data_IF_616552314139
#
_entry.id   IF_616552314139
#
_cell.length_a   1.000
_cell.length_b   1.000
_cell.length_c   1.000
_cell.angle_alpha   90.00
_cell.angle_beta   90.00
_cell.angle_gamma   90.00
#
_symmetry.space_group_name_H-M   'P 1'
#
loop_
_entity.id
_entity.type
_entity.pdbx_description
1 polymer ?
#
# COMPACT_ATOMS: atom_id res chain seq x y z
N UNK A 1 -6.03 -9.38 -8.73
CA UNK A 1 -5.25 -10.15 -6.90
C UNK A 1 -4.33 -9.20 -6.14
N UNK A 2 -4.71 -7.56 -6.66
CA UNK A 2 -4.01 -6.55 -5.97
C UNK A 2 -4.15 -6.92 -4.18
N UNK A 3 -3.09 -6.92 -3.75
CA UNK A 3 -2.35 -7.43 -2.42
C UNK A 3 -3.57 -6.38 -1.65
N UNK A 4 -3.66 -5.13 -1.91
CA UNK A 4 -4.03 -3.95 -1.05
C UNK A 4 -5.75 -4.40 -1.15
N UNK A 5 -6.41 -4.63 -2.21
CA UNK A 5 -7.98 -5.51 -1.60
C UNK A 5 -7.70 -6.76 -1.24
N UNK A 6 -6.59 -7.68 -1.21
CA UNK A 6 -7.14 -8.88 -0.86
C UNK A 6 -6.63 -8.43 1.30
N UNK A 7 -5.81 -7.11 1.41
CA UNK A 7 -5.59 -7.06 2.79
C UNK A 7 -6.67 -6.36 3.11
N UNK A 8 -7.50 -5.60 2.58
CA UNK A 8 -8.97 -4.94 3.25
C UNK A 8 -9.92 -5.92 2.95
N UNK A 9 -9.84 -7.20 2.38
CA UNK A 9 -10.97 -7.74 2.10
C UNK A 9 -10.38 -8.89 3.26
N UNK A 10 -9.40 -9.12 3.86
CA UNK A 10 -8.87 -10.22 5.26
C UNK A 10 -9.38 -8.98 6.63
N UNK A 11 -9.01 -7.81 6.63
CA UNK A 11 -9.26 -7.06 7.25
C UNK A 11 -11.23 -6.81 7.56
N UNK A 12 -11.81 -7.34 6.48
CA UNK A 12 -13.13 -7.31 6.49
C UNK A 12 -13.59 -8.82 7.13
N UNK A 13 -12.90 -9.77 6.94
CA UNK A 13 -13.01 -10.85 7.54
C UNK A 13 -12.87 -10.94 8.94
N UNK A 14 -11.62 -10.46 9.16
CA UNK A 14 -11.07 -10.43 10.89
C UNK A 14 -12.38 -9.69 11.50
N UNK A 15 -12.99 -8.47 11.32
CA UNK A 15 -13.91 -7.37 11.79
C UNK A 15 -14.72 -8.44 12.24
N UNK A 16 -15.65 -9.35 11.28
CA UNK A 16 -16.93 -10.10 11.29
C UNK A 16 -16.39 -10.86 11.74
N UNK A 17 -15.36 -11.76 12.04
CA UNK A 17 -14.54 -12.69 13.26
C UNK A 17 -15.00 -12.13 14.74
N UNK A 18 -14.28 -11.34 14.74
CA UNK A 18 -14.29 -10.17 15.81
C UNK A 18 -16.12 -9.82 16.44
N UNK A 19 -17.14 -9.93 15.74
CA UNK A 19 -18.66 -10.19 16.13
C UNK A 19 -18.43 -11.38 17.08
N UNK A 20 -18.21 -12.53 16.28
CA UNK A 20 -18.26 -13.69 16.93
C UNK A 20 -17.36 -13.81 18.42
N UNK A 21 -16.67 -13.49 18.48
CA UNK A 21 -16.02 -13.30 20.02
C UNK A 21 -16.62 -12.38 20.72
N UNK A 22 -17.05 -11.35 20.21
CA UNK A 22 -18.16 -10.38 21.18
C UNK A 22 -19.00 -11.16 21.80
N UNK A 23 -19.67 -11.86 20.99
CA UNK A 23 -21.09 -12.47 21.14
C UNK A 23 -21.01 -13.63 21.94
N UNK A 24 -19.43 -14.46 21.58
CA UNK A 24 -18.72 -15.68 22.82
C UNK A 24 -18.61 -14.76 24.37
N UNK A 25 -18.25 -13.54 24.68
CA UNK A 25 -18.31 -13.20 26.00
C UNK A 25 -19.64 -13.19 26.57
N UNK A 26 -21.01 -13.16 26.08
CA UNK A 26 -22.15 -13.76 26.83
C UNK A 26 -22.11 -15.00 27.36
N UNK A 27 -21.45 -16.21 27.09
CA UNK A 27 -21.66 -17.02 27.56
C UNK A 27 -19.90 -17.85 28.65
N UNK A 28 -20.32 -18.47 29.42
CA UNK A 28 -19.40 -18.73 30.27
C UNK A 28 -17.89 -18.75 29.98
N UNK A 29 -17.49 -18.19 30.79
CA UNK A 29 -15.49 -18.55 30.26
C UNK A 29 -14.83 -19.79 31.94
N UNK A 30 -14.44 -20.52 30.86
CA UNK A 30 -14.11 -21.85 31.20
C UNK A 30 -12.63 -21.87 31.29
N UNK A 31 -11.53 -21.57 32.39
CA UNK A 31 -10.09 -21.30 32.77
C UNK A 31 -9.63 -23.16 33.25
N UNK A 32 -8.38 -23.01 33.11
CA UNK A 32 -7.89 -24.61 34.08
C UNK A 32 -6.69 -23.51 33.94
N UNK A 33 -6.12 -23.91 35.37
CA UNK A 33 -4.44 -23.38 35.65
C UNK A 33 -4.04 -25.00 36.65
N UNK A 34 -3.23 -24.99 35.84
CA UNK A 34 -2.15 -26.61 36.45
C UNK A 34 -0.97 -25.78 36.86
N UNK A 35 -0.70 -26.35 37.89
CA UNK A 35 1.16 -25.89 38.54
C UNK A 35 1.44 -27.24 38.96
N UNK A 36 3.41 -27.38 38.60
CA UNK A 36 3.94 -28.62 39.62
C UNK A 36 4.98 -27.74 39.82
N UNK A 37 5.35 -27.82 41.17
CA UNK A 37 6.51 -27.47 41.27
C UNK A 37 7.00 -28.04 42.33
N UNK A 38 8.00 -27.52 43.21
CA UNK A 38 8.46 -27.95 44.67
C UNK A 38 8.33 -27.06 45.81
N UNK A 39 8.02 -27.23 47.01
CA UNK A 39 7.52 -26.62 48.10
C UNK A 39 8.58 -26.98 48.93
N UNK A 40 9.04 -25.88 49.73
CA UNK A 40 10.03 -25.92 51.06
C UNK A 40 10.13 -24.88 52.16
N UNK A 41 10.41 -25.15 53.43
CA UNK A 41 10.33 -24.22 54.64
C UNK A 41 11.29 -23.64 54.53
N UNK A 42 12.28 -24.48 53.98
CA UNK A 42 14.22 -23.84 53.98
C UNK A 42 14.35 -24.01 52.14
N UNK A 43 15.29 -23.10 51.68
CA UNK A 43 15.94 -23.54 50.76
C UNK A 43 16.53 -24.67 50.46
N UNK A 44 17.40 -25.08 51.11
CA UNK A 44 17.96 -26.53 51.59
C UNK A 44 16.70 -27.77 50.92
N UNK A 45 15.54 -27.38 51.65
CA UNK A 45 14.29 -28.89 51.73
C UNK A 45 13.82 -28.85 50.12
N UNK A 46 14.04 -27.95 49.24
CA UNK A 46 13.33 -27.57 47.80
C UNK A 46 12.70 -28.65 47.30
N UNK A 47 14.34 -29.44 46.83
CA UNK A 47 14.33 -30.39 46.19
C UNK A 47 14.30 -31.70 47.40
N UNK A 48 14.04 -32.31 48.06
CA UNK A 48 14.12 -33.03 49.01
C UNK A 48 13.23 -33.90 48.68
N UNK A 49 13.03 -35.12 49.05
CA UNK A 49 12.10 -36.13 48.41
C UNK A 49 10.77 -35.59 49.62
N UNK A 50 9.54 -35.73 48.76
CA UNK A 50 8.05 -35.01 49.58
C UNK A 50 7.97 -33.31 49.29
N UNK A 51 9.09 -32.82 48.76
CA UNK A 51 8.52 -31.11 48.62
C UNK A 51 7.57 -31.24 46.96
N UNK A 52 7.39 -32.08 46.28
CA UNK A 52 6.98 -32.05 44.80
C UNK A 52 5.14 -31.61 45.97
N UNK A 53 5.04 -30.62 44.94
CA UNK A 53 3.66 -30.17 44.75
C UNK A 53 2.80 -30.06 43.23
N UNK A 54 1.71 -30.34 43.76
CA UNK A 54 0.81 -29.98 42.21
C UNK A 54 -0.37 -29.17 42.74
N UNK A 55 -1.16 -28.56 41.61
CA UNK A 55 -2.48 -28.19 42.06
C UNK A 55 -3.19 -28.00 40.55
N UNK A 56 -4.47 -28.27 41.02
CA UNK A 56 -5.29 -28.39 39.26
C UNK A 56 -6.44 -27.61 39.93
N UNK A 57 -6.72 -26.13 39.11
CA UNK A 57 -7.90 -25.79 39.82
C UNK A 57 -8.73 -24.98 37.96
N UNK A 58 -9.62 -25.97 37.68
CA UNK A 58 -10.24 -25.33 37.06
C UNK A 58 -11.56 -23.93 37.46
N UNK A 59 -11.89 -23.24 36.59
CA UNK A 59 -12.78 -22.30 37.00
C UNK A 59 -13.73 -21.87 35.78
N UNK A 60 -14.99 -21.75 36.06
CA UNK A 60 -15.92 -20.88 35.63
C UNK A 60 -16.56 -19.85 36.16
N UNK A 61 -16.31 -18.61 35.01
CA UNK A 61 -16.74 -17.39 35.18
C UNK A 61 -18.12 -17.09 34.78
N UNK A 62 -19.43 -16.89 34.69
CA UNK A 62 -20.18 -16.17 34.03
C UNK A 62 -20.38 -15.20 34.96
N UNK A 63 -20.65 -13.98 34.22
CA UNK A 63 -20.88 -12.79 34.44
C UNK A 63 -22.64 -12.68 33.74
N UNK A 64 -23.22 -12.60 35.51
CA UNK A 64 -24.90 -11.92 35.19
C UNK A 64 -25.53 -10.86 34.63
N UNK A 65 -24.88 -9.75 35.40
CA UNK A 65 -24.55 -8.16 35.61
C UNK A 65 -23.47 -7.48 35.36
N UNK A 66 -23.82 -6.98 34.44
CA UNK A 66 -22.40 -6.00 33.62
C UNK A 66 -22.72 -4.32 33.19
N UNK A 67 -24.19 -4.34 33.88
CA UNK A 67 -24.99 -2.66 33.11
C UNK A 67 -24.88 -2.39 31.57
N UNK A 68 -24.67 -3.74 30.97
CA UNK A 68 -24.64 -3.29 29.57
C UNK A 68 -23.57 -3.40 28.77
N UNK A 69 -22.56 -3.76 29.22
CA UNK A 69 -21.40 -2.80 28.85
C UNK A 69 -20.61 -4.33 27.36
N UNK A 70 -21.67 -5.81 27.82
CA UNK A 70 -21.57 -6.39 26.44
C UNK A 70 -22.17 -6.23 25.70
N UNK A 71 -23.38 -5.34 25.79
CA UNK A 71 -24.21 -5.25 24.36
C UNK A 71 -23.69 -4.03 23.96
N UNK A 72 -23.15 -3.03 25.03
CA UNK A 72 -22.40 -1.84 23.87
C UNK A 72 -21.02 -2.46 23.44
N UNK A 73 -20.42 -3.26 23.53
CA UNK A 73 -19.10 -3.80 22.89
C UNK A 73 -19.45 -4.37 22.30
N UNK A 74 -20.51 -5.73 21.84
CA UNK A 74 -21.23 -6.00 20.63
C UNK A 74 -21.57 -5.01 19.75
N UNK A 75 -22.29 -3.90 20.12
CA UNK A 75 -22.50 -2.68 18.80
C UNK A 75 -21.49 -2.28 18.33
N UNK A 76 -20.83 -2.21 18.99
CA UNK A 76 -19.40 -1.14 18.98
C UNK A 76 -18.54 -2.18 17.78
N UNK A 77 -18.35 -3.81 17.77
CA UNK A 77 -18.08 -4.46 17.15
C UNK A 77 -18.80 -4.49 15.77
N UNK A 78 -19.94 -4.18 15.55
CA UNK A 78 -20.51 -4.29 14.77
C UNK A 78 -20.44 -3.30 13.64
N UNK A 79 -20.49 -1.55 14.61
CA UNK A 79 -20.13 -0.57 14.16
C UNK A 79 -18.63 -0.95 13.13
N UNK A 80 -17.60 -1.83 13.66
CA UNK A 80 -16.36 -1.84 13.07
C UNK A 80 -16.57 -2.59 12.03
N UNK A 81 -16.94 -3.41 11.83
CA UNK A 81 -17.15 -4.01 10.98
C UNK A 81 -18.09 -3.36 9.48
N UNK A 82 -19.28 -2.52 9.62
CA UNK A 82 -19.54 -1.67 9.01
C UNK A 82 -18.46 -0.30 8.18
N UNK A 83 -17.41 -0.18 8.97
CA UNK A 83 -16.59 0.69 8.98
C UNK A 83 -15.28 -0.22 7.94
N UNK A 84 -14.96 -1.48 8.31
CA UNK A 84 -14.13 -2.12 7.51
C UNK A 84 -14.95 -2.43 6.14
N UNK A 85 -15.96 -2.86 5.96
CA UNK A 85 -16.57 -2.99 4.63
C UNK A 85 -16.21 -1.30 4.48
N UNK A 86 -16.79 -0.19 4.72
CA UNK A 86 -16.54 1.01 3.72
C UNK A 86 -14.93 1.13 3.39
N UNK A 87 -14.50 0.64 4.31
CA UNK A 87 -12.88 0.68 3.52
C UNK A 87 -12.74 -0.05 2.37
N UNK A 88 -13.05 -1.40 2.81
CA UNK A 88 -12.83 -2.78 1.16
C UNK A 88 -13.66 -2.05 0.13
N UNK A 89 -14.73 -1.55 0.03
CA UNK A 89 -15.66 -0.82 -1.02
C UNK A 89 -14.01 0.26 -1.46
N UNK A 90 -14.18 1.16 -0.56
CA UNK A 90 -13.16 2.35 -0.95
C UNK A 90 -11.98 1.88 -1.45
N UNK A 91 -11.32 1.16 -1.28
CA UNK A 91 -10.20 0.32 -1.43
C UNK A 91 -10.02 -0.21 -3.12
N UNK A 92 -11.70 -0.72 -3.79
CA UNK A 92 -12.14 -1.04 -4.86
C UNK A 92 -12.60 0.12 -5.66
N UNK A 93 -12.88 0.75 -4.92
CA UNK A 93 -12.49 2.54 -6.08
C UNK A 93 -11.55 3.01 -6.67
N UNK A 94 -10.55 2.84 -5.21
CA UNK A 94 -8.92 3.72 -5.63
C UNK A 94 -8.52 2.67 -6.45
N UNK A 95 -8.50 1.46 -6.54
CA UNK A 95 -7.90 0.43 -7.43
C UNK A 95 -8.40 0.68 -9.07
N UNK A 96 -9.88 0.88 -9.03
CA UNK A 96 -10.20 1.22 -10.50
C UNK A 96 -9.65 2.47 -10.78
N UNK A 97 -9.67 3.41 -9.80
CA UNK A 97 -9.70 4.77 -10.74
C UNK A 97 -7.56 5.03 -10.83
N UNK A 98 -7.12 4.41 -9.88
CA UNK A 98 -5.63 4.21 -10.24
C UNK A 98 -5.38 3.47 -11.89
N UNK A 99 -5.95 2.41 -12.37
CA UNK A 99 -6.39 1.79 -13.13
C UNK A 99 -6.78 2.87 -14.88
N UNK A 100 -7.74 3.22 -14.18
CA UNK A 100 -8.46 4.53 -15.58
C UNK A 100 -7.10 5.67 -15.76
N UNK A 101 -6.35 6.18 -14.58
CA UNK A 101 -5.65 7.49 -14.50
C UNK A 101 -4.58 6.81 -14.60
N UNK A 102 -3.92 5.79 -14.93
CA UNK A 102 -2.59 4.69 -15.97
C UNK A 102 -2.59 5.13 -17.38
N UNK A 103 -4.11 4.44 -17.67
CA UNK A 103 -4.67 4.42 -19.21
C UNK A 103 -5.00 5.68 -19.74
N UNK A 104 -5.49 6.25 -19.02
CA UNK A 104 -5.59 8.06 -19.34
C UNK A 104 -3.92 8.67 -19.79
N UNK A 105 -3.14 8.20 -18.51
CA UNK A 105 -1.82 9.08 -19.30
C UNK A 105 -0.93 8.36 -20.09
N UNK A 106 -1.38 7.33 -20.08
CA UNK A 106 -0.62 6.42 -21.32
C UNK A 106 -0.57 7.13 -22.51
N UNK A 107 -1.99 7.43 -23.30
CA UNK A 107 -2.67 8.00 -24.36
C UNK A 107 -1.83 9.66 -24.26
N UNK A 108 -1.98 10.16 -23.50
CA UNK A 108 -1.25 11.56 -23.36
C UNK A 108 -0.35 11.09 -23.47
N UNK A 109 0.48 10.40 -23.40
CA UNK A 109 2.36 10.52 -23.18
C UNK A 109 2.71 10.04 -24.55
N UNK A 110 2.08 9.57 -25.24
CA UNK A 110 2.13 9.04 -26.51
C UNK A 110 2.19 10.32 -27.78
N UNK A 111 1.34 10.71 -27.82
CA UNK A 111 0.90 12.11 -28.55
C UNK A 111 1.96 12.90 -27.81
N UNK A 112 2.40 13.47 -26.55
CA UNK A 112 3.00 14.13 -26.23
C UNK A 112 4.75 13.97 -26.91
N UNK A 113 5.03 12.63 -26.75
CA UNK A 113 6.52 12.42 -27.10
C UNK A 113 6.30 12.42 -28.28
N UNK A 114 5.63 11.98 -29.42
CA UNK A 114 5.50 12.09 -31.21
C UNK A 114 5.17 13.52 -31.61
N UNK A 115 4.92 14.95 -30.69
CA UNK A 115 4.98 16.25 -30.76
C UNK A 115 6.25 16.73 -30.52
N UNK A 116 6.83 16.19 -29.01
CA UNK A 116 8.24 16.74 -28.79
C UNK A 116 9.43 15.98 -29.95
N UNK A 117 9.17 14.81 -30.38
CA UNK A 117 10.05 14.42 -31.41
C UNK A 117 9.89 15.30 -32.94
N UNK A 118 8.24 16.03 -33.12
CA UNK A 118 8.64 16.49 -34.49
C UNK A 118 9.23 17.63 -33.90
N UNK A 119 9.37 18.32 -32.54
CA UNK A 119 9.94 19.85 -32.54
C UNK A 119 11.48 19.21 -32.59
N UNK A 120 11.86 18.38 -31.67
CA UNK A 120 13.55 17.91 -31.64
C UNK A 120 13.60 17.57 -33.76
N UNK A 121 13.47 17.32 -34.22
CA UNK A 121 13.23 17.11 -35.66
C UNK A 121 13.54 18.56 -36.34
N UNK A 122 12.64 19.69 -36.46
CA UNK A 122 12.40 20.95 -36.64
C UNK A 122 13.24 21.81 -36.29
N UNK A 123 14.02 21.63 -34.61
CA UNK A 123 15.27 22.10 -34.42
C UNK A 123 16.31 21.50 -34.79
N UNK A 124 16.46 20.64 -35.00
CA UNK A 124 17.38 19.82 -35.77
C UNK A 124 17.99 20.56 -36.86
N UNK A 125 16.80 20.92 -37.97
CA UNK A 125 17.38 22.00 -39.52
C UNK A 125 17.46 23.04 -39.09
N UNK A 126 16.66 23.82 -37.95
CA UNK A 126 17.01 25.38 -37.23
C UNK A 126 18.34 25.42 -37.09
N UNK A 127 18.99 24.10 -36.55
CA UNK A 127 20.35 24.12 -35.98
C UNK A 127 21.38 24.36 -37.02
N UNK A 128 21.59 23.33 -37.87
CA UNK A 128 21.79 23.30 -39.32
C UNK A 128 21.60 23.79 -40.45
N UNK A 129 20.87 24.70 -40.54
CA UNK A 129 20.57 25.74 -41.16
C UNK A 129 21.15 27.15 -40.46
N UNK A 130 21.28 27.54 -39.39
CA UNK A 130 22.13 28.62 -38.74
C UNK A 130 23.47 28.52 -39.07
N UNK A 131 23.69 26.83 -38.78
CA UNK A 131 24.98 26.89 -39.22
C UNK A 131 25.74 26.84 -40.34
N UNK A 132 25.19 26.67 -41.24
CA UNK A 132 25.16 27.09 -42.71
C UNK A 132 25.27 28.41 -42.91
N UNK A 133 24.21 29.20 -42.06
CA UNK A 133 24.81 30.49 -42.95
C UNK A 133 25.49 31.20 -42.28
N UNK A 134 25.79 30.74 -41.35
CA UNK A 134 27.42 31.06 -40.16
C UNK A 134 28.65 30.76 -41.16
N UNK A 135 28.62 29.70 -41.58
CA UNK A 135 29.76 29.46 -42.44
C UNK A 135 29.79 29.54 -43.73
N UNK A 136 28.83 30.18 -44.47
CA UNK A 136 28.79 31.09 -45.44
C UNK A 136 28.80 32.94 -44.95
N UNK A 137 29.22 33.15 -43.93
CA UNK A 137 29.50 34.63 -43.70
C UNK A 137 27.96 35.70 -43.18
N UNK A 138 26.85 34.98 -43.63
CA UNK A 138 25.68 35.50 -43.32
C UNK A 138 25.07 36.13 -42.24
N UNK A 139 25.56 35.32 -41.32
CA UNK A 139 24.91 35.38 -39.94
C UNK A 139 26.04 35.59 -38.80
N UNK A 140 25.39 35.99 -37.60
CA UNK A 140 26.95 35.57 -36.59
C UNK A 140 26.58 34.27 -35.75
N UNK A 141 27.42 33.81 -35.71
CA UNK A 141 27.76 32.96 -34.45
C UNK A 141 26.51 32.25 -33.45
N UNK A 142 26.53 34.14 -32.59
CA UNK A 142 25.35 33.61 -31.53
C UNK A 142 23.88 32.94 -31.86
N UNK A 143 23.27 33.32 -33.15
CA UNK A 143 22.45 32.30 -33.80
C UNK A 143 22.44 31.14 -33.60
N UNK A 144 23.81 30.37 -33.91
CA UNK A 144 24.36 28.94 -33.89
C UNK A 144 24.43 28.46 -32.59
N UNK A 145 24.57 29.15 -31.61
CA UNK A 145 24.48 29.09 -30.48
C UNK A 145 22.73 29.39 -29.62
N UNK A 146 22.05 29.85 -30.18
CA UNK A 146 20.49 30.14 -29.36
C UNK A 146 19.96 28.79 -30.33
N UNK A 147 20.09 28.56 -31.78
CA UNK A 147 19.38 27.34 -31.64
C UNK A 147 20.08 25.83 -31.68
N UNK A 148 21.50 25.80 -31.23
CA UNK A 148 22.23 24.51 -30.25
C UNK A 148 21.35 24.85 -29.13
N UNK A 149 21.24 25.32 -28.28
CA UNK A 149 20.43 25.41 -27.06
C UNK A 149 19.26 25.09 -27.49
N UNK A 150 18.38 25.68 -28.35
CA UNK A 150 17.19 25.26 -28.08
C UNK A 150 17.15 23.46 -28.62
N UNK A 151 18.03 22.89 -29.32
CA UNK A 151 17.88 21.71 -29.54
C UNK A 151 18.40 20.89 -28.92
N UNK A 152 19.51 21.25 -27.84
CA UNK A 152 19.59 20.33 -26.63
C UNK A 152 18.49 20.56 -25.60
N UNK A 153 17.70 21.53 -25.62
CA UNK A 153 16.41 21.61 -24.27
C UNK A 153 15.05 20.06 -24.94
N UNK A 154 15.31 20.90 -26.49
CA UNK A 154 14.26 19.42 -27.13
C UNK A 154 14.58 18.28 -26.72
N UNK A 155 15.96 18.17 -27.07
CA UNK A 155 16.03 16.74 -26.84
C UNK A 155 16.27 15.86 -25.82
N UNK A 156 16.59 16.88 -24.47
CA UNK A 156 16.31 16.37 -22.75
C UNK A 156 14.88 17.05 -23.19
N UNK A 157 13.48 17.48 -23.50
CA UNK A 157 12.46 17.25 -23.11
C UNK A 157 12.21 15.48 -23.76
N UNK A 158 12.37 15.02 -25.52
CA UNK A 158 12.14 13.60 -25.34
C UNK A 158 12.58 12.68 -24.88
N UNK A 159 13.82 12.88 -24.13
CA UNK A 159 14.55 11.72 -22.81
C UNK A 159 13.54 11.76 -21.93
N UNK A 160 12.48 13.11 -21.47
CA UNK A 160 11.98 12.99 -19.68
C UNK A 160 10.73 12.33 -20.12
N UNK A 161 10.03 12.76 -21.39
CA UNK A 161 8.62 12.15 -22.02
C UNK A 161 8.79 10.96 -22.33
N UNK A 162 10.32 10.10 -22.50
CA UNK A 162 10.37 8.41 -22.86
C UNK A 162 10.97 8.19 -21.07
N UNK A 163 11.22 8.33 -20.37
CA UNK A 163 11.33 7.90 -18.80
C UNK A 163 9.60 8.07 -18.53
N UNK A 164 8.81 8.89 -19.12
CA UNK A 164 7.54 9.30 -18.41
C UNK A 164 6.76 7.86 -18.89
N UNK A 165 7.18 7.62 -20.00
CA UNK A 165 5.94 6.58 -20.74
C UNK A 165 6.87 5.16 -20.77
N UNK A 166 8.00 4.92 -20.27
CA UNK A 166 8.55 3.75 -19.17
C UNK A 166 8.25 3.47 -17.51
N UNK A 167 7.79 4.45 -16.75
CA UNK A 167 7.54 4.76 -15.52
C UNK A 167 5.73 4.56 -15.72
N UNK A 168 5.04 5.20 -16.24
CA UNK A 168 3.65 4.80 -16.52
C UNK A 168 3.54 3.15 -16.58
N UNK A 169 4.47 2.74 -17.60
CA UNK A 169 4.06 1.11 -18.42
C UNK A 169 4.35 0.54 -17.00
N UNK A 170 5.53 0.65 -16.08
CA UNK A 170 5.64 0.24 -15.04
C UNK A 170 4.53 0.29 -13.56
N UNK A 171 4.58 1.84 -13.75
CA UNK A 171 2.91 1.89 -12.77
C UNK A 171 1.65 1.33 -13.38
N UNK A 172 1.69 1.08 -14.68
CA UNK A 172 0.52 0.08 -14.99
C UNK A 172 0.37 -1.37 -14.46
N UNK A 173 1.73 -1.95 -14.82
CA UNK A 173 1.72 -3.35 -14.55
C UNK A 173 1.51 -3.23 -13.02
N UNK A 174 1.66 -2.49 -12.00
CA UNK A 174 1.37 -2.64 -10.62
C UNK A 174 0.03 -2.24 -10.24
N UNK A 175 -0.61 -1.54 -10.83
CA UNK A 175 -2.03 -0.96 -10.82
C UNK A 175 -2.78 -1.81 -11.21
N UNK A 176 -2.47 -3.20 -12.19
CA UNK A 176 -3.06 -4.72 -12.09
C UNK A 176 -2.84 -5.56 -11.59
N UNK A 177 -1.88 -5.35 -10.48
CA UNK A 177 -1.66 -6.26 -9.90
C UNK A 177 -0.47 -7.20 -10.18
N UNK A 178 0.11 -6.45 -11.32
CA UNK A 178 1.63 -7.66 -11.18
C UNK A 178 2.47 -7.26 -10.17
N UNK A 179 2.76 -8.50 -10.12
CA UNK A 179 3.74 -8.16 -9.20
C UNK A 179 4.19 -9.56 -8.01
N UNK A 180 3.72 -11.30 -8.42
CA UNK A 180 3.48 -12.21 -7.78
C UNK A 180 4.85 -12.47 -7.62
#
# INVERSE_FOLDING_TARGET
HRPDILMAEHQLKAANADIGAARAAFFPRISLTTSVGTMGSELSGLFKSGSSTWAFSPQIVLPIFDTGARRANLKATEAGRDIALAQYEKAIQVAFREVADALAQRGTLDDQLAAQESLTQALERTHSLAKARYDAGIDSYLGVLDAQRSLYSAQQGVIALRRARYGNLVGLYKVLGGGR
#
